data_IF_272561611559
#
_entry.id   IF_272561611559
#
_cell.length_a   1.000
_cell.length_b   1.000
_cell.length_c   1.000
_cell.angle_alpha   90.00
_cell.angle_beta   90.00
_cell.angle_gamma   90.00
#
_symmetry.space_group_name_H-M   'P 1'
#
loop_
_entity.id
_entity.type
_entity.pdbx_description
1 polymer ?
#
# COMPACT_ATOMS: atom_id res chain seq x y z
N UNK A 1 -4.12 15.62 5.46
CA UNK A 1 -4.10 17.01 4.63
C UNK A 1 -3.93 16.00 3.36
N UNK A 2 -4.63 16.31 2.22
CA UNK A 2 -4.92 15.49 1.19
C UNK A 2 -4.53 15.89 0.12
N UNK A 3 -3.89 16.11 -1.44
CA UNK A 3 -4.30 16.10 -2.20
C UNK A 3 -5.40 16.83 -3.27
N UNK A 4 -5.64 17.26 -4.57
CA UNK A 4 -7.37 17.07 -5.22
C UNK A 4 -8.08 15.58 -5.19
N UNK A 5 -7.14 14.82 -5.24
CA UNK A 5 -7.17 12.77 -5.76
C UNK A 5 -7.54 12.65 -4.13
N UNK A 6 -7.71 12.93 -3.00
CA UNK A 6 -7.91 12.91 -1.48
C UNK A 6 -6.40 12.06 -1.60
N UNK A 7 -5.14 11.96 -2.59
CA UNK A 7 -4.26 10.87 -2.34
C UNK A 7 -3.40 11.84 -0.66
N UNK A 8 -3.03 10.92 0.30
CA UNK A 8 -2.27 11.62 1.34
C UNK A 8 -0.87 11.55 0.83
N UNK A 9 -0.04 11.87 1.78
CA UNK A 9 1.56 11.88 1.52
C UNK A 9 2.01 10.47 1.11
N UNK A 10 1.34 9.50 1.96
CA UNK A 10 1.85 8.40 2.40
C UNK A 10 0.86 7.44 0.54
N UNK A 11 0.20 7.72 0.23
CA UNK A 11 -0.28 7.11 -1.04
C UNK A 11 0.79 7.55 -2.05
N UNK A 12 0.98 8.74 -2.34
CA UNK A 12 1.97 9.29 -2.92
C UNK A 12 3.61 8.32 -2.84
N UNK A 13 3.60 8.27 -1.54
CA UNK A 13 5.06 7.78 -1.04
C UNK A 13 4.99 6.04 -1.69
N UNK A 14 3.75 5.61 -1.64
CA UNK A 14 3.57 4.47 -2.27
C UNK A 14 3.41 4.44 -3.49
N UNK A 15 2.69 4.90 -4.61
CA UNK A 15 2.26 4.72 -5.31
C UNK A 15 3.65 5.15 -6.52
N UNK A 16 4.72 5.93 -5.72
CA UNK A 16 6.31 6.26 -6.07
C UNK A 16 7.50 5.41 -5.29
N UNK A 17 7.03 4.20 -4.47
CA UNK A 17 7.95 3.02 -4.31
C UNK A 17 9.52 3.78 -3.24
N UNK A 18 8.33 5.10 -2.59
CA UNK A 18 9.87 5.41 -1.78
C UNK A 18 9.86 5.10 -0.11
N UNK A 19 10.43 3.99 0.15
CA UNK A 19 9.92 2.88 1.34
C UNK A 19 10.81 3.82 2.41
N UNK A 20 11.56 4.48 2.12
CA UNK A 20 12.19 5.59 3.30
C UNK A 20 11.38 6.47 3.64
N UNK A 21 10.21 7.06 2.86
CA UNK A 21 9.54 7.98 3.22
C UNK A 21 7.95 7.14 3.62
N UNK A 22 8.08 6.32 3.62
CA UNK A 22 7.00 5.34 3.97
C UNK A 22 6.81 4.95 5.37
N UNK A 23 8.32 4.74 5.59
CA UNK A 23 9.38 3.97 6.76
C UNK A 23 8.64 5.34 7.40
N UNK A 24 9.35 6.73 7.40
CA UNK A 24 8.63 7.86 8.23
C UNK A 24 7.63 8.47 8.44
N UNK A 25 6.86 7.93 7.27
CA UNK A 25 5.42 8.43 7.84
C UNK A 25 4.48 7.93 8.63
N UNK A 26 5.09 6.58 8.45
CA UNK A 26 4.10 5.42 8.87
C UNK A 26 4.37 5.50 10.61
N UNK A 27 6.19 5.80 10.99
CA UNK A 27 6.22 5.87 11.72
C UNK A 27 6.00 7.01 13.06
N UNK A 28 5.96 8.38 12.14
CA UNK A 28 5.58 9.38 12.80
C UNK A 28 4.11 9.30 13.39
N UNK A 29 3.39 9.02 12.55
CA UNK A 29 1.98 8.54 12.67
C UNK A 29 1.64 7.25 12.27
N UNK A 30 1.79 6.29 13.35
CA UNK A 30 1.49 4.79 13.58
C UNK A 30 -0.61 4.46 13.77
N UNK A 31 -1.12 5.38 14.24
CA UNK A 31 -2.42 5.75 14.32
C UNK A 31 -3.35 6.18 13.35
N UNK A 32 -2.75 6.97 12.23
CA UNK A 32 -3.24 7.09 11.29
C UNK A 32 -4.23 6.61 10.54
N UNK A 33 -5.39 6.34 10.06
CA UNK A 33 -6.28 5.55 9.10
C UNK A 33 -6.49 6.01 8.02
N UNK A 34 -5.02 5.90 6.88
CA UNK A 34 -5.16 6.21 5.58
C UNK A 34 -6.13 5.85 4.89
N UNK A 35 -7.65 5.62 5.12
CA UNK A 35 -8.57 5.98 4.13
C UNK A 35 -8.17 5.69 2.84
N UNK A 36 -8.94 5.32 1.80
CA UNK A 36 -9.55 5.05 0.40
C UNK A 36 -9.21 6.73 -0.11
N UNK A 37 -8.58 6.79 -0.65
CA UNK A 37 -9.02 8.09 -2.07
C UNK A 37 -9.82 8.33 -2.62
N UNK A 38 -10.33 9.05 -3.52
CA UNK A 38 -11.77 9.46 -4.65
C UNK A 38 -11.77 7.85 -5.40
N UNK A 39 -10.75 7.29 -5.75
CA UNK A 39 -10.34 5.96 -6.59
C UNK A 39 -10.79 4.91 -5.76
N UNK A 40 -10.88 4.74 -4.49
CA UNK A 40 -10.89 4.25 -3.45
C UNK A 40 -10.48 3.08 -3.24
N UNK A 41 -8.81 3.69 -3.58
CA UNK A 41 -7.29 2.84 -3.18
C UNK A 41 -7.02 3.63 -2.15
N UNK A 42 -6.47 2.61 -1.17
CA UNK A 42 -5.52 2.52 0.08
C UNK A 42 -4.13 2.59 -0.25
N UNK A 43 -3.24 3.27 0.34
CA UNK A 43 -1.88 3.55 0.10
C UNK A 43 -1.29 1.86 0.05
N UNK A 44 -2.38 0.86 0.74
CA UNK A 44 -1.61 -0.19 0.22
C UNK A 44 -1.97 -1.09 -0.95
N UNK A 45 -3.46 -0.46 -1.25
CA UNK A 45 -3.14 -1.10 -2.13
C UNK A 45 -3.04 -0.54 -3.70
N UNK A 46 -2.56 0.62 -3.44
CA UNK A 46 -1.59 1.45 -4.24
C UNK A 46 -0.23 0.35 -4.65
N UNK A 47 0.05 0.26 -3.73
CA UNK A 47 1.52 -0.57 -3.17
C UNK A 47 1.46 -1.88 -3.87
N UNK A 48 0.22 -2.79 -3.98
CA UNK A 48 -0.32 -3.92 -4.19
C UNK A 48 -0.32 -4.04 -5.98
N UNK A 49 -0.78 -2.85 -6.16
CA UNK A 49 -1.08 -2.50 -7.97
C UNK A 49 -0.78 -2.11 -8.84
N UNK A 50 0.69 -1.32 -8.59
CA UNK A 50 0.79 -0.49 -9.37
C UNK A 50 1.86 -1.34 -10.73
N UNK A 51 2.23 -2.18 -10.37
CA UNK A 51 3.05 -3.07 -11.44
C UNK A 51 2.47 -4.65 -11.82
N UNK A 52 3.05 -4.99 -12.83
CA UNK A 52 2.77 -6.26 -13.04
C UNK A 52 3.60 -7.25 -13.01
N UNK A 53 4.75 -7.19 -12.29
CA UNK A 53 6.02 -7.62 -11.66
C UNK A 53 6.47 -7.01 -10.54
N UNK A 54 7.08 -8.38 -9.69
CA UNK A 54 7.45 -7.85 -8.51
C UNK A 54 9.05 -7.01 -8.17
N UNK A 55 9.50 -6.87 -7.22
CA UNK A 55 10.39 -5.55 -6.84
C UNK A 55 10.69 -5.32 -5.76
N UNK A 56 11.84 -6.01 -5.12
CA UNK A 56 12.16 -5.38 -3.75
C UNK A 56 11.27 -4.25 -2.77
N UNK A 57 11.89 -3.17 -3.68
CA UNK A 57 10.77 -2.22 -3.55
C UNK A 57 9.93 -1.92 -3.36
N UNK A 58 8.80 -2.97 -3.92
CA UNK A 58 7.38 -2.71 -3.51
C UNK A 58 7.69 -3.44 -2.45
N UNK A 59 7.70 -4.62 -2.11
CA UNK A 59 7.84 -5.75 -0.82
C UNK A 59 8.52 -4.80 0.49
N UNK A 60 9.68 -3.96 0.45
CA UNK A 60 9.64 -2.88 1.57
C UNK A 60 8.47 -2.09 1.92
N UNK A 61 8.39 -1.22 0.97
CA UNK A 61 6.73 -0.56 0.97
C UNK A 61 5.90 -1.32 1.77
N UNK A 62 5.36 -2.56 1.31
CA UNK A 62 4.44 -3.23 2.13
C UNK A 62 4.47 -3.79 3.68
N UNK A 63 5.23 -3.84 3.43
CA UNK A 63 6.44 -4.58 4.69
C UNK A 63 6.61 -3.36 6.02
N UNK A 64 6.91 -2.31 5.20
CA UNK A 64 7.29 -0.51 5.99
C UNK A 64 5.24 0.16 6.78
N UNK A 65 4.15 -0.48 5.65
CA UNK A 65 3.09 0.16 6.11
C UNK A 65 2.21 -1.44 7.28
N UNK A 66 2.22 -2.38 6.74
CA UNK A 66 1.92 -3.56 7.71
C UNK A 66 2.89 -2.90 9.49
N UNK A 67 4.23 -2.99 9.28
CA UNK A 67 4.84 -3.58 10.08
C UNK A 67 4.53 -1.78 11.05
N UNK A 68 4.37 -0.57 10.58
CA UNK A 68 4.73 0.08 11.15
C UNK A 68 3.05 1.28 11.31
N UNK A 69 1.93 0.75 10.57
CA UNK A 69 0.63 1.35 11.32
C UNK A 69 0.29 0.16 11.95
N UNK A 70 -0.58 0.63 13.03
CA UNK A 70 -1.47 0.07 13.29
C UNK A 70 -2.99 -0.44 13.18
N UNK A 71 -3.85 0.16 12.57
CA UNK A 71 -4.98 0.26 11.58
C UNK A 71 -4.74 0.23 10.01
N UNK A 72 -4.58 -1.20 9.61
CA UNK A 72 -4.03 -1.01 8.15
C UNK A 72 -6.00 -1.53 7.21
N UNK A 73 -6.38 -0.44 6.41
CA UNK A 73 -6.98 -0.80 5.16
C UNK A 73 -6.42 -1.25 4.23
N UNK A 74 -6.59 -2.69 3.64
CA UNK A 74 -6.95 -3.24 2.53
C UNK A 74 -7.70 -2.40 1.05
N UNK A 75 -8.43 -1.43 1.62
CA UNK A 75 -9.47 -1.44 0.74
C UNK A 75 -9.09 -1.08 -0.80
N UNK A 76 -9.89 -1.31 -1.92
CA UNK A 76 -9.82 -0.85 -3.32
C UNK A 76 -10.74 -0.87 -3.82
N UNK A 77 -11.07 -0.05 -4.89
CA UNK A 77 -11.72 -0.29 -6.52
C UNK A 77 -12.55 -1.10 -6.45
N UNK A 78 -13.81 -0.73 -6.54
CA UNK A 78 -15.03 -1.88 -6.53
C UNK A 78 -14.84 -3.06 -5.60
N UNK A 79 -14.85 -2.96 -4.25
CA UNK A 79 -14.75 -3.74 -3.46
C UNK A 79 -13.36 -4.68 -3.19
N UNK A 80 -12.73 -4.33 -4.64
CA UNK A 80 -11.38 -5.15 -4.50
C UNK A 80 -10.64 -4.35 -3.35
N UNK A 81 -9.30 -5.46 -2.66
CA UNK A 81 -8.45 -5.57 -1.68
C UNK A 81 -7.05 -5.84 -2.17
N UNK A 82 -6.34 -5.44 -1.46
CA UNK A 82 -4.61 -5.53 -1.68
C UNK A 82 -4.32 -6.64 -2.33
N UNK A 83 -4.73 -7.78 -1.56
CA UNK A 83 -5.16 -9.14 -1.64
C UNK A 83 -5.15 -9.55 -3.48
N UNK A 84 -6.57 -8.93 -4.08
CA UNK A 84 -6.83 -8.88 -4.94
C UNK A 84 -5.75 -8.50 -6.01
N UNK A 85 -5.28 -7.04 -5.83
CA UNK A 85 -4.30 -6.49 -6.61
C UNK A 85 -3.32 -7.64 -6.65
N UNK A 86 -3.09 -8.06 -5.32
CA UNK A 86 -1.28 -8.62 -5.31
C UNK A 86 -1.36 -10.32 -6.67
N UNK A 87 -2.70 -10.88 -6.36
CA UNK A 87 -3.10 -11.95 -7.34
C UNK A 87 -2.84 -11.93 -8.36
N UNK A 88 -2.76 -10.36 -9.09
CA UNK A 88 -2.15 -10.44 -10.40
C UNK A 88 -1.10 -10.35 -10.95
N UNK A 89 -0.21 -10.31 -10.15
CA UNK A 89 1.09 -9.92 -9.84
C UNK A 89 1.90 -11.36 -10.29
N UNK A 90 2.82 -11.59 -12.02
CA UNK A 90 3.25 -12.73 -12.32
C UNK A 90 4.17 -13.04 -11.40
N UNK A 91 4.18 -14.33 -11.19
CA UNK A 91 5.25 -15.74 -10.93
C UNK A 91 6.31 -15.34 -9.62
N UNK A 92 6.00 -14.47 -8.97
CA UNK A 92 6.64 -13.72 -7.64
C UNK A 92 5.43 -13.20 -6.96
N UNK A 93 3.74 -13.08 -7.37
CA UNK A 93 2.74 -12.54 -6.27
C UNK A 93 2.65 -13.37 -5.05
N UNK A 94 3.16 -14.98 -5.12
CA UNK A 94 3.26 -15.38 -3.50
C UNK A 94 3.54 -15.03 -2.72
N UNK A 95 4.54 -14.27 -2.74
CA UNK A 95 5.45 -13.70 -2.11
C UNK A 95 4.34 -12.49 -1.17
N UNK A 96 3.77 -12.11 -2.24
CA UNK A 96 2.82 -10.47 -1.72
C UNK A 96 1.76 -10.87 -1.08
N UNK A 97 1.18 -11.93 -1.74
CA UNK A 97 0.10 -12.69 -0.81
C UNK A 97 0.11 -12.91 0.48
N UNK A 98 1.11 -13.64 0.45
CA UNK A 98 1.70 -13.73 1.71
C UNK A 98 2.11 -12.57 2.52
N UNK A 99 2.88 -11.76 2.55
CA UNK A 99 2.92 -10.81 3.23
C UNK A 99 1.36 -9.82 3.55
N UNK A 100 0.58 -9.99 3.27
CA UNK A 100 -0.79 -9.47 3.07
C UNK A 100 -1.71 -10.40 4.08
N UNK A 101 -1.25 -11.80 4.40
CA UNK A 101 -2.52 -12.32 5.21
C UNK A 101 -2.08 -12.28 6.45
N UNK A 102 -1.02 -11.65 7.14
CA UNK A 102 -0.73 -11.02 8.37
C UNK A 102 -1.42 -10.04 9.35
#
# INVERSE_FOLDING_TARGET
MTNEEQDTALHEAARNRRSHVVEILTKEDPEFSYSANVHGETPLYIAASIMPRWSEERGKVIDEILTNCISVDYGGPNGRTALHAASRVRDDGRILCSSLEN
#
